data_IF_021266847595
#
_entry.id   IF_021266847595
#
_cell.length_a   1.000
_cell.length_b   1.000
_cell.length_c   1.000
_cell.angle_alpha   90.00
_cell.angle_beta   90.00
_cell.angle_gamma   90.00
#
_symmetry.space_group_name_H-M   'P 1'
#
loop_
_entity.id
_entity.type
_entity.pdbx_description
1 polymer ?
#
# COMPACT_ATOMS: atom_id res chain seq x y z
N UNK A 1 1.64 37.98 12.10
CA UNK A 1 0.84 36.52 12.64
C UNK A 1 0.49 35.94 12.27
N UNK A 2 1.38 35.15 11.67
CA UNK A 2 0.93 34.45 10.70
C UNK A 2 0.14 32.61 11.64
N UNK A 3 -0.72 32.53 11.59
CA UNK A 3 -1.65 31.44 11.85
C UNK A 3 -1.36 30.71 10.27
N UNK A 4 -0.85 30.09 10.66
CA UNK A 4 -0.44 28.95 9.27
C UNK A 4 -1.22 28.17 8.96
N UNK A 5 -2.20 27.70 8.28
CA UNK A 5 -3.53 27.37 7.98
C UNK A 5 -3.23 25.15 8.44
N UNK A 6 -4.48 25.47 8.53
CA UNK A 6 -4.64 23.69 9.44
C UNK A 6 -4.26 22.34 8.59
N UNK A 7 -3.09 21.94 7.93
CA UNK A 7 -2.82 21.43 6.53
C UNK A 7 -3.20 19.97 6.71
N UNK A 8 -3.37 19.45 7.55
CA UNK A 8 -4.31 18.00 7.87
C UNK A 8 -4.58 17.70 9.42
N UNK A 9 -5.77 17.47 9.95
CA UNK A 9 -6.30 16.74 11.32
C UNK A 9 -5.11 15.96 11.90
N UNK A 10 -4.17 16.01 12.78
CA UNK A 10 -3.74 15.26 13.74
C UNK A 10 -4.25 14.06 13.64
N UNK A 11 -5.41 13.80 13.86
CA UNK A 11 -6.52 12.69 14.55
C UNK A 11 -6.40 11.58 13.13
N UNK A 12 -6.05 12.01 12.02
CA UNK A 12 -6.30 11.45 10.81
C UNK A 12 -5.60 10.90 10.33
N UNK A 13 -4.04 11.36 10.69
CA UNK A 13 -3.31 10.55 10.72
C UNK A 13 -2.74 9.85 12.03
N UNK A 14 -3.37 10.02 13.22
CA UNK A 14 -2.79 9.66 14.19
C UNK A 14 -3.71 7.53 13.94
N UNK A 15 -4.95 8.40 13.32
CA UNK A 15 -6.27 6.73 13.14
C UNK A 15 -5.18 6.18 12.40
N UNK A 16 -4.59 6.45 11.48
CA UNK A 16 -3.79 5.68 9.95
C UNK A 16 -2.55 4.82 10.71
N UNK A 17 -1.82 5.44 11.61
CA UNK A 17 -0.65 5.05 12.16
C UNK A 17 -1.24 3.63 12.94
N UNK A 18 -2.67 4.08 13.58
CA UNK A 18 -2.97 3.12 14.41
C UNK A 18 -3.52 1.81 13.11
N UNK A 19 -4.30 2.02 12.24
CA UNK A 19 -4.81 1.09 11.38
C UNK A 19 -3.50 0.53 10.96
N UNK A 20 -2.02 0.61 10.39
CA UNK A 20 -0.92 0.60 10.00
C UNK A 20 -0.16 -0.74 11.04
N UNK A 21 -0.26 0.12 12.51
CA UNK A 21 0.31 -1.03 13.48
C UNK A 21 -0.74 -2.48 13.46
N UNK A 22 -1.87 -2.23 13.26
CA UNK A 22 -2.92 -3.32 13.60
C UNK A 22 -2.82 -4.34 12.26
N UNK A 23 -2.48 -3.46 11.02
CA UNK A 23 -2.28 -4.41 9.75
C UNK A 23 -0.54 -5.27 10.10
N UNK A 24 0.20 -4.14 10.64
CA UNK A 24 1.38 -5.05 10.77
C UNK A 24 1.63 -5.86 11.60
N UNK A 25 0.69 -5.94 12.51
CA UNK A 25 0.60 -7.15 13.57
C UNK A 25 -0.31 -8.41 12.97
N UNK A 26 -0.80 -8.08 12.26
CA UNK A 26 -1.87 -9.16 10.87
C UNK A 26 -0.56 -9.81 10.52
N UNK A 27 0.38 -8.80 9.39
CA UNK A 27 1.16 -9.55 8.72
C UNK A 27 2.27 -10.77 9.10
N UNK A 28 2.65 -9.81 10.60
CA UNK A 28 3.93 -10.65 11.67
C UNK A 28 2.92 -12.01 11.96
N UNK A 29 1.69 -12.23 12.13
CA UNK A 29 0.76 -13.29 12.65
C UNK A 29 0.87 -14.30 11.47
N UNK A 30 0.34 -13.80 10.40
CA UNK A 30 0.95 -14.55 9.11
C UNK A 30 1.57 -15.00 8.39
N UNK A 31 2.59 -14.03 8.50
CA UNK A 31 4.07 -14.70 8.44
C UNK A 31 4.70 -16.06 9.72
N UNK A 32 4.25 -16.05 10.58
CA UNK A 32 4.40 -17.06 11.88
C UNK A 32 3.68 -18.43 11.69
N UNK A 33 2.52 -18.39 10.73
CA UNK A 33 1.59 -19.30 10.24
C UNK A 33 2.26 -20.17 8.92
N UNK A 34 3.18 -21.37 9.00
CA UNK A 34 3.19 -22.09 7.77
C UNK A 34 2.44 -22.49 6.91
N UNK A 35 1.38 -21.74 5.96
CA UNK A 35 0.53 -22.41 5.40
C UNK A 35 0.81 -22.97 4.11
N UNK A 36 2.70 -23.04 3.74
CA UNK A 36 2.95 -23.16 3.02
C UNK A 36 2.73 -23.03 1.93
N UNK A 37 2.81 -23.02 0.30
CA UNK A 37 2.37 -22.30 -1.06
C UNK A 37 1.44 -21.07 -0.67
N UNK A 38 0.48 -21.31 -0.20
CA UNK A 38 -0.86 -20.34 0.12
C UNK A 38 0.09 -18.92 0.86
N UNK A 39 0.98 -19.11 1.73
CA UNK A 39 1.74 -18.34 2.50
C UNK A 39 1.79 -16.71 1.79
N UNK A 40 2.47 -17.14 0.29
CA UNK A 40 3.49 -16.67 -0.44
C UNK A 40 1.73 -15.22 -0.83
N UNK A 41 0.64 -16.02 -1.26
CA UNK A 41 -0.08 -15.15 -1.37
C UNK A 41 -1.31 -14.71 -0.97
N UNK A 42 -1.30 -15.15 0.61
CA UNK A 42 -1.95 -14.39 1.65
C UNK A 42 -0.97 -13.18 1.96
N UNK A 43 0.31 -13.26 2.04
CA UNK A 43 1.29 -12.14 2.47
C UNK A 43 0.99 -11.14 1.30
N UNK A 44 0.96 -11.39 -0.34
CA UNK A 44 1.03 -10.20 -0.97
C UNK A 44 -0.50 -9.73 -1.10
N UNK A 45 -1.45 -10.54 -0.55
CA UNK A 45 -2.64 -9.79 -0.74
C UNK A 45 -2.90 -8.62 0.65
N UNK A 46 -2.02 -8.83 2.03
CA UNK A 46 -2.07 -8.76 3.26
C UNK A 46 -0.97 -7.10 2.95
N UNK A 47 0.08 -6.99 2.36
CA UNK A 47 0.90 -6.45 1.54
C UNK A 47 0.23 -5.27 0.17
N UNK A 48 -0.71 -5.71 -0.53
CA UNK A 48 -1.14 -4.73 -1.35
C UNK A 48 -2.36 -3.87 -0.48
N UNK A 49 -2.82 -4.39 0.46
CA UNK A 49 -4.08 -3.79 1.53
C UNK A 49 -3.51 -2.77 2.06
N UNK A 50 -1.78 -2.97 2.59
CA UNK A 50 -1.36 -2.14 3.06
C UNK A 50 -0.71 -1.17 2.37
N UNK A 51 -0.69 -1.15 1.43
CA UNK A 51 0.32 -0.33 0.61
C UNK A 51 -0.92 0.30 -0.05
N UNK A 52 -2.09 0.08 -0.32
CA UNK A 52 -3.60 1.03 -0.15
C UNK A 52 -3.41 1.87 0.60
N UNK A 53 -3.88 1.51 1.70
CA UNK A 53 -3.57 2.48 3.36
C UNK A 53 -2.59 3.26 3.42
N UNK A 54 -1.78 3.49 3.20
CA UNK A 54 -0.65 4.66 3.34
C UNK A 54 -0.67 5.28 1.94
N UNK A 55 -0.98 4.69 0.34
CA UNK A 55 -1.45 5.71 -0.46
C UNK A 55 -2.31 6.30 -0.59
N UNK A 56 -3.47 5.77 0.03
CA UNK A 56 -4.97 7.03 0.33
C UNK A 56 -4.69 7.66 1.65
N UNK A 57 -3.60 7.97 2.79
CA UNK A 57 -3.81 8.79 3.59
C UNK A 57 -2.56 9.02 3.50
N UNK A 58 -1.19 8.67 3.34
CA UNK A 58 -0.19 9.55 3.47
C UNK A 58 0.49 10.27 2.85
N UNK A 59 0.28 9.33 1.22
CA UNK A 59 0.40 10.20 0.09
C UNK A 59 -0.20 11.70 -0.40
N UNK A 60 -1.12 11.70 0.55
CA UNK A 60 -2.31 12.75 0.38
C UNK A 60 -2.96 12.43 -0.70
N UNK A 61 -3.25 11.31 -1.45
CA UNK A 61 -3.40 11.16 -2.70
C UNK A 61 -4.99 11.46 -2.92
N UNK A 62 -5.84 11.48 -1.69
CA UNK A 62 -7.36 11.75 -1.67
C UNK A 62 -7.43 13.39 -2.12
N UNK A 63 -6.64 14.03 -1.10
CA UNK A 63 -6.44 15.50 -1.60
C UNK A 63 -5.67 16.13 -2.77
N UNK A 64 -4.71 15.41 -3.27
CA UNK A 64 -3.94 16.12 -4.36
C UNK A 64 -4.83 16.27 -5.48
N UNK A 65 -4.29 17.05 -6.67
CA UNK A 65 -5.21 16.86 -7.65
C UNK A 65 -4.93 15.92 -8.70
N UNK A 66 -6.06 16.17 -9.45
CA UNK A 66 -6.70 14.42 -10.70
C UNK A 66 -5.28 13.91 -11.18
N UNK A 67 -4.59 14.67 -11.38
CA UNK A 67 -2.85 14.57 -11.88
C UNK A 67 -2.30 13.75 -11.84
N UNK A 68 -2.01 13.88 -10.40
CA UNK A 68 -1.27 13.02 -9.60
C UNK A 68 -1.11 11.60 -9.58
N UNK A 69 -2.84 12.07 -9.17
CA UNK A 69 -3.52 10.00 -9.35
C UNK A 69 -3.41 9.47 -10.27
N UNK A 70 -3.72 10.02 -11.65
CA UNK A 70 -3.56 9.38 -12.49
C UNK A 70 -1.92 9.22 -12.92
N UNK A 71 -0.95 9.60 -12.67
CA UNK A 71 0.36 9.65 -13.11
C UNK A 71 1.03 8.30 -11.99
N UNK A 72 0.53 8.24 -10.94
CA UNK A 72 0.68 7.00 -9.97
C UNK A 72 -0.12 5.69 -10.23
N UNK A 73 -1.62 5.99 -10.60
CA UNK A 73 -2.23 4.82 -11.11
C UNK A 73 -1.46 4.28 -12.44
N UNK A 74 -0.75 4.95 -13.45
CA UNK A 74 -0.03 4.36 -14.27
C UNK A 74 1.56 4.09 -14.48
N UNK A 75 2.14 4.52 -13.36
CA UNK A 75 3.41 3.42 -12.55
C UNK A 75 2.78 2.30 -11.80
N UNK A 76 2.11 2.07 -11.12
CA UNK A 76 1.69 1.40 -10.71
C UNK A 76 1.31 -0.14 -11.64
N UNK A 77 0.45 0.60 -12.55
CA UNK A 77 0.14 -0.39 -13.93
C UNK A 77 1.23 -0.90 -14.50
N UNK A 78 1.99 0.21 -14.50
CA UNK A 78 3.28 -0.22 -15.42
C UNK A 78 4.28 -1.25 -14.50
N UNK A 79 4.69 -1.18 -13.02
CA UNK A 79 4.94 -2.16 -12.52
C UNK A 79 4.37 -3.60 -12.54
N UNK A 80 3.12 -3.44 -11.84
CA UNK A 80 1.87 -4.79 -12.27
C UNK A 80 2.39 -5.26 -13.33
N UNK A 81 2.88 -4.55 -14.86
CA UNK A 81 2.80 -5.43 -16.08
C UNK A 81 4.44 -6.27 -16.10
N UNK A 82 5.32 -5.18 -15.57
CA UNK A 82 6.48 -5.87 -15.56
C UNK A 82 6.97 -6.86 -14.62
N UNK A 83 6.13 -7.04 -13.67
CA UNK A 83 6.37 -8.11 -12.68
C UNK A 83 5.50 -9.30 -13.09
N UNK A 84 4.21 -8.98 -14.13
CA UNK A 84 3.33 -9.85 -14.90
C UNK A 84 4.29 -10.79 -15.76
N UNK A 85 5.27 -9.89 -16.51
CA UNK A 85 6.23 -10.35 -17.51
C UNK A 85 7.25 -11.37 -17.08
N UNK A 86 7.81 -10.70 -15.59
CA UNK A 86 9.28 -11.64 -14.87
C UNK A 86 8.55 -12.88 -14.36
N UNK A 87 7.31 -13.26 -13.98
CA UNK A 87 6.70 -14.34 -13.34
C UNK A 87 6.15 -15.39 -14.93
N UNK A 88 6.24 -14.70 -16.03
CA UNK A 88 6.09 -15.61 -16.92
C UNK A 88 7.31 -16.05 -17.74
N UNK A 89 8.07 -15.13 -17.90
CA UNK A 89 9.52 -15.20 -18.36
C UNK A 89 10.18 -16.40 -17.47
N UNK A 90 9.54 -16.55 -16.40
CA UNK A 90 10.33 -17.22 -15.02
C UNK A 90 9.76 -19.11 -15.07
N UNK A 91 8.39 -18.83 -15.33
CA UNK A 91 7.68 -19.99 -15.36
C UNK A 91 7.59 -20.70 -17.08
N UNK A 92 8.16 -20.21 -17.67
CA UNK A 92 8.27 -20.59 -19.38
C UNK A 92 9.97 -21.22 -19.48
N UNK A 93 10.87 -20.62 -18.84
CA UNK A 93 12.34 -20.98 -18.47
C UNK A 93 11.95 -22.40 -18.05
#
# INVERSE_FOLDING_TARGET
MASESHIIEYKTLGLTLAALLVLTGVTVGAASIDLGWVNVWIALMIASVKAGFVLLVFMHMRWEGRTLRWSFLATVLFLAVMIGFIFWDVAFR
#
